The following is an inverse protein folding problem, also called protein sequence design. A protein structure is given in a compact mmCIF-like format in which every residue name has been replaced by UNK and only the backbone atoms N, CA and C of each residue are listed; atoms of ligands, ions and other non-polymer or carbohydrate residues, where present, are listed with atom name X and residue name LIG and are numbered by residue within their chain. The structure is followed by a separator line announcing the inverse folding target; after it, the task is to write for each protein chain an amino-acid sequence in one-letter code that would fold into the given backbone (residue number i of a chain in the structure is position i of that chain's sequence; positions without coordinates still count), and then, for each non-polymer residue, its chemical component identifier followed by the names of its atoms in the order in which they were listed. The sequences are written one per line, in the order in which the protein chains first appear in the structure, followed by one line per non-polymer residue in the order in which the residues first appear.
data_IF_706397495404
#
_entry.id   IF_706397495404
#
_cell.length_a   1.000
_cell.length_b   1.000
_cell.length_c   1.000
_cell.angle_alpha   90.00
_cell.angle_beta   90.00
_cell.angle_gamma   90.00
#
_symmetry.space_group_name_H-M   'P 1'
#
loop_
_entity.id
_entity.type
_entity.pdbx_description
1 polymer ?
#
# COMPACT_ATOMS: atom_id res chain seq x y z
N UNK A 1 3.30 2.45 -0.53
CA UNK A 1 4.54 2.20 0.46
C UNK A 1 4.53 1.28 0.30
N UNK A 2 6.03 0.18 -0.20
CA UNK A 2 6.23 -1.18 0.67
C UNK A 2 6.91 -1.08 1.58
N UNK A 3 5.87 -1.65 2.08
CA UNK A 3 6.21 -2.17 3.60
C UNK A 3 7.42 -3.24 3.39
N UNK A 4 8.34 -4.03 4.64
CA UNK A 4 9.03 -5.10 4.29
C UNK A 4 8.48 -5.92 4.90
N UNK A 5 8.53 -7.27 4.93
CA UNK A 5 8.05 -8.86 5.85
C UNK A 5 8.24 -8.56 6.95
N UNK A 6 7.19 -9.47 7.96
CA UNK A 6 7.54 -8.93 9.60
C UNK A 6 7.23 -7.26 9.99
N UNK A 7 6.38 -6.53 9.22
CA UNK A 7 5.86 -5.19 9.77
C UNK A 7 4.33 -5.82 10.57
N UNK A 8 4.43 -5.33 11.76
CA UNK A 8 3.46 -5.58 12.39
C UNK A 8 2.83 -3.97 12.90
N UNK A 9 2.12 -3.82 13.86
CA UNK A 9 0.79 -2.86 14.79
C UNK A 9 1.87 -1.61 14.34
N UNK A 10 3.43 -1.56 15.07
CA UNK A 10 3.93 -0.33 14.98
C UNK A 10 4.70 -0.02 14.01
N UNK A 11 4.70 -0.62 13.01
CA UNK A 11 4.94 -0.21 11.55
C UNK A 11 4.27 0.21 10.90
N UNK A 12 2.58 -0.48 10.89
CA UNK A 12 1.59 0.35 10.18
C UNK A 12 0.77 1.68 10.54
N UNK A 13 1.24 1.72 12.31
CA UNK A 13 0.53 3.02 12.50
C UNK A 13 1.59 4.10 12.59
N UNK A 14 2.96 3.26 12.22
CA UNK A 14 4.06 4.82 12.22
C UNK A 14 3.70 5.15 11.11
N UNK A 15 3.74 4.58 10.13
CA UNK A 15 3.21 4.40 8.20
C UNK A 15 2.41 5.82 8.21
N UNK A 16 1.20 5.28 8.92
CA UNK A 16 0.23 5.74 8.86
C UNK A 16 -0.36 7.29 9.10
N UNK A 17 0.36 7.82 10.51
CA UNK A 17 0.77 8.74 11.04
C UNK A 17 1.53 9.64 10.55
N UNK A 18 2.51 8.74 10.22
CA UNK A 18 3.61 10.15 9.71
C UNK A 18 3.72 10.14 8.21
N UNK A 19 3.23 9.66 7.60
CA UNK A 19 3.09 9.84 5.75
C UNK A 19 1.68 9.62 5.03
N UNK A 20 0.70 8.42 4.84
CA UNK A 20 -0.57 8.61 5.26
C UNK A 20 -1.92 10.01 5.37
N UNK A 21 -1.31 9.68 6.94
CA UNK A 21 -2.50 10.97 7.54
C UNK A 21 -1.85 12.65 6.96
N UNK A 22 -0.66 13.02 6.89
CA UNK A 22 -0.12 14.39 6.39
C UNK A 22 -0.54 14.38 4.99
N UNK A 23 -0.41 12.97 4.18
CA UNK A 23 -0.51 13.45 2.35
C UNK A 23 -1.92 13.71 2.41
N UNK A 24 -2.98 13.34 2.98
CA UNK A 24 -4.94 12.99 3.05
C UNK A 24 -4.61 14.45 3.09
N UNK A 25 -4.25 15.25 4.46
CA UNK A 25 -4.39 16.38 4.92
C UNK A 25 -4.03 17.38 4.02
N UNK A 26 -2.92 16.73 3.25
CA UNK A 26 -2.63 17.93 1.95
C UNK A 26 -3.48 17.70 0.52
N UNK A 27 -3.81 16.78 0.42
CA UNK A 27 -4.87 16.25 -0.83
C UNK A 27 -6.47 16.64 -0.24
N UNK A 28 -6.44 16.83 0.90
CA UNK A 28 -7.96 17.10 0.95
C UNK A 28 -9.05 16.20 0.20
N UNK A 29 -9.22 14.99 0.64
CA UNK A 29 -10.47 14.40 -0.65
C UNK A 29 -11.74 14.57 -0.26
N UNK A 30 -12.55 14.94 -0.68
CA UNK A 30 -14.10 14.86 -0.37
C UNK A 30 -14.54 13.47 0.30
N UNK A 31 -13.79 12.51 -0.26
CA UNK A 31 -14.31 10.91 0.53
C UNK A 31 -13.24 10.09 0.23
N UNK A 32 -13.06 9.22 1.89
CA UNK A 32 -12.04 8.25 1.98
C UNK A 32 -12.75 7.38 1.85
N UNK A 33 -12.26 6.22 1.21
CA UNK A 33 -12.36 4.98 1.05
C UNK A 33 -11.21 4.01 1.53
N UNK A 34 -11.25 2.96 2.41
CA UNK A 34 -10.29 1.80 3.01
C UNK A 34 -10.77 0.55 2.15
N UNK A 35 -10.27 0.16 1.31
CA UNK A 35 -9.78 -1.17 0.79
C UNK A 35 -9.22 -1.85 2.12
N UNK A 36 -10.10 -2.12 2.82
CA UNK A 36 -9.36 -2.93 4.06
C UNK A 36 -9.17 -4.19 3.69
N UNK A 37 -7.90 -4.81 2.73
CA UNK A 37 -7.55 -6.18 3.04
C UNK A 37 -7.19 -6.54 4.16
N UNK A 38 -7.24 -7.92 4.52
CA UNK A 38 -6.78 -8.66 5.90
C UNK A 38 -5.74 -9.19 5.69
N UNK A 39 -5.41 -9.76 4.59
CA UNK A 39 -4.33 -10.79 4.36
C UNK A 39 -2.57 -10.49 4.87
N UNK A 40 -2.74 -8.64 5.52
CA UNK A 40 -1.83 -8.78 6.51
C UNK A 40 -1.13 -9.18 7.70
N UNK A 41 -2.57 -10.11 8.27
CA UNK A 41 -2.87 -10.38 9.96
C UNK A 41 -1.56 -11.49 9.64
N UNK A 42 -1.36 -11.48 10.87
CA UNK A 42 0.07 -12.38 11.68
C UNK A 42 -0.31 -13.84 10.99
N UNK A 43 -1.96 -14.08 11.14
CA UNK A 43 -2.56 -15.48 10.86
C UNK A 43 -2.84 -15.72 9.09
N UNK A 44 -2.03 -14.78 8.79
CA UNK A 44 -2.71 -15.18 7.06
C UNK A 44 -1.83 -15.94 6.55
N UNK A 45 -1.74 -16.75 5.35
CA UNK A 45 -1.28 -17.64 5.04
C UNK A 45 -0.52 -17.07 3.88
N UNK A 46 -1.09 -16.01 3.46
CA UNK A 46 -0.11 -15.32 1.99
C UNK A 46 0.78 -14.53 2.23
N UNK A 47 0.83 -14.04 3.39
CA UNK A 47 2.09 -12.69 3.52
C UNK A 47 2.67 -13.30 4.71
N UNK A 48 3.72 -12.19 4.84
CA UNK A 48 4.64 -12.48 6.02
C UNK A 48 4.60 -11.54 6.70
N UNK A 49 3.51 -10.53 6.78
CA UNK A 49 3.01 -9.37 8.18
C UNK A 49 2.45 -9.71 9.36
N UNK A 50 3.25 -9.15 10.12
CA UNK A 50 2.67 -9.32 11.37
C UNK A 50 1.61 -8.25 11.83
N UNK A 51 0.06 -7.41 11.41
CA UNK A 51 -0.58 -6.86 11.83
C UNK A 51 -1.71 -7.52 12.15
N UNK A 52 -1.87 -6.84 13.75
CA UNK A 52 -2.97 -7.95 14.44
C UNK A 52 -4.65 -7.52 14.26
N UNK A 53 -5.71 -7.91 14.74
CA UNK A 53 -6.58 -7.44 14.64
C UNK A 53 -7.04 -5.98 15.69
N UNK A 54 -5.99 -5.63 16.97
CA UNK A 54 -6.74 -4.13 17.24
C UNK A 54 -5.54 -3.66 16.51
N UNK A 55 -4.57 -4.01 15.90
CA UNK A 55 -3.45 -3.09 14.45
C UNK A 55 -4.20 -2.28 13.65
N UNK A 56 -5.63 -3.60 13.41
CA UNK A 56 -6.34 -3.13 12.00
C UNK A 56 -7.50 -1.84 12.93
N UNK A 57 -7.67 -2.13 13.94
CA UNK A 57 -8.65 -1.16 14.60
C UNK A 57 -8.31 0.13 14.65
N UNK A 58 -6.97 0.08 15.15
CA UNK A 58 -6.32 1.22 15.42
C UNK A 58 -6.27 1.76 14.31
N UNK A 59 -5.79 1.24 12.95
CA UNK A 59 -5.26 2.06 11.79
C UNK A 59 -6.70 2.57 11.07
N UNK A 60 -7.80 1.91 11.10
CA UNK A 60 -9.03 2.37 10.83
C UNK A 60 -9.39 3.60 11.50
N UNK A 61 -9.41 3.29 12.77
CA UNK A 61 -9.61 4.84 13.80
C UNK A 61 -8.72 6.00 13.71
N UNK A 62 -7.61 5.67 12.96
CA UNK A 62 -6.56 6.87 12.59
C UNK A 62 -7.13 7.31 11.34
N UNK A 63 -7.24 6.75 10.32
CA UNK A 63 -7.63 6.80 8.88
C UNK A 63 -8.90 7.60 8.97
N UNK A 64 -9.86 6.95 9.83
CA UNK A 64 -11.27 7.91 9.62
C UNK A 64 -12.25 7.45 8.51
N UNK A 65 -12.25 6.64 7.84
CA UNK A 65 -12.57 6.62 6.56
C UNK A 65 -14.05 6.30 6.63
N UNK A 66 -14.38 7.31 5.21
CA UNK A 66 -15.80 7.28 5.41
C UNK A 66 -16.95 5.82 4.76
N UNK A 67 -15.75 4.62 4.09
CA UNK A 67 -15.91 3.77 3.55
C UNK A 67 -15.47 2.53 3.69
N UNK A 68 -15.43 1.30 4.70
CA UNK A 68 -14.25 0.46 4.45
C UNK A 68 -15.10 -0.60 3.81
N UNK A 69 -13.83 -0.86 2.29
CA UNK A 69 -14.33 -2.20 1.72
C UNK A 69 -13.47 -3.62 2.28
N UNK A 70 -14.17 -4.60 2.14
CA UNK A 70 -13.27 -5.97 2.41
C UNK A 70 -13.01 -6.18 0.89
N UNK A 71 -11.37 -6.52 1.30
CA UNK A 71 -10.76 -7.05 0.53
C UNK A 71 -10.14 -8.51 0.49
N UNK A 72 -8.96 -8.84 0.12
CA UNK A 72 -7.96 -9.96 0.96
C UNK A 72 -8.45 -10.64 2.36
N UNK A 73 -8.11 -11.23 2.57
CA UNK A 73 -7.88 -11.97 3.95
C UNK A 73 -8.51 -13.23 3.97
N UNK A 74 -7.82 -14.43 4.42
CA UNK A 74 -7.47 -16.11 4.06
C UNK A 74 -7.46 -16.69 5.46
N UNK A 75 -7.22 -16.27 6.78
CA UNK A 75 -7.35 -16.37 8.21
C UNK A 75 -9.09 -16.60 8.45
N UNK A 76 -9.44 -17.37 8.12
CA UNK A 76 -11.47 -17.26 8.27
C UNK A 76 -11.39 -17.35 9.67
N UNK A 77 -10.96 -18.05 10.42
CA UNK A 77 -11.00 -18.64 11.64
C UNK A 77 -9.99 -17.63 12.71
N UNK A 78 -9.02 -17.67 12.39
CA UNK A 78 -7.70 -16.79 13.28
C UNK A 78 -7.55 -15.32 12.94
N UNK A 79 -8.05 -14.38 12.25
CA UNK A 79 -8.38 -13.39 11.85
C UNK A 79 -9.76 -12.53 11.39
N UNK A 80 -10.33 -13.07 10.72
CA UNK A 80 -11.63 -12.47 9.99
C UNK A 80 -12.68 -11.62 11.29
N UNK A 81 -13.38 -12.44 11.97
CA UNK A 81 -14.03 -12.13 13.46
C UNK A 81 -13.59 -10.87 13.82
N UNK A 82 -12.41 -11.31 14.02
CA UNK A 82 -11.54 -10.00 15.18
C UNK A 82 -11.52 -8.41 14.67
N UNK A 83 -10.82 -8.61 13.55
CA UNK A 83 -10.33 -7.95 12.34
C UNK A 83 -11.69 -7.26 12.15
N UNK A 84 -12.74 -7.68 11.63
CA UNK A 84 -13.90 -7.72 11.11
C UNK A 84 -14.78 -6.76 12.18
N UNK A 85 -14.87 -7.01 13.36
CA UNK A 85 -15.07 -6.87 14.85
C UNK A 85 -14.65 -5.03 14.98
N UNK A 86 -13.11 -5.39 14.94
CA UNK A 86 -12.28 -4.16 15.09
C UNK A 86 -12.66 -2.80 14.04
N UNK A 87 -12.31 -3.38 12.53
CA UNK A 87 -13.07 -2.17 11.95
C UNK A 87 -14.41 -1.44 12.04
N UNK A 88 -15.93 -2.55 12.70
CA UNK A 88 -16.98 -2.00 12.61
C UNK A 88 -16.53 -0.61 13.87
N UNK A 89 -16.24 -1.74 14.91
CA UNK A 89 -16.02 -0.88 16.41
C UNK A 89 -15.50 0.95 15.66
N UNK A 90 -13.96 0.62 15.32
CA UNK A 90 -13.41 2.06 15.13
C UNK A 90 -14.17 2.64 14.10
N UNK A 91 -15.22 2.16 13.34
CA UNK A 91 -15.93 3.00 12.44
C UNK A 91 -16.89 3.65 13.03
N UNK A 92 -17.73 2.83 14.04
CA UNK A 92 -18.63 3.52 15.12
C UNK A 92 -18.26 4.43 16.02
N UNK A 93 -16.56 4.36 16.18
CA UNK A 93 -16.34 5.34 17.22
C UNK A 93 -16.57 4.29 18.80
N UNK A 94 -16.22 3.46 18.52
CA UNK A 94 -16.32 2.48 19.62
C UNK A 94 -15.39 2.04 20.27
N UNK A 95 -15.48 1.78 21.46
CA UNK A 95 -13.81 1.31 22.09
C UNK A 95 -13.61 -0.18 21.87
N UNK A 96 -12.18 -0.13 21.30
CA UNK A 96 -12.21 -1.61 20.75
C UNK A 96 -10.59 -2.25 21.16
N UNK A 97 -10.27 -1.69 22.46
CA UNK A 97 -8.95 -2.27 23.20
C UNK A 97 -9.49 -3.25 23.66
N UNK A 98 -10.55 -4.20 23.76
CA UNK A 98 -10.80 -5.39 24.32
C UNK A 98 -10.69 -6.24 22.72
N UNK A 99 -10.41 -6.14 21.52
CA UNK A 99 -10.18 -6.99 19.91
C UNK A 99 -8.98 -7.62 20.29
N UNK A 100 -8.73 -8.49 20.36
CA UNK A 100 -7.94 -9.47 20.44
C UNK A 100 -7.99 -10.81 19.98
N UNK A 101 -7.41 -11.66 19.27
CA UNK A 101 -7.43 -13.19 18.56
C UNK A 101 -7.63 -13.79 19.54
N UNK A 102 -7.65 -14.65 19.72
CA UNK A 102 -7.39 -15.77 20.73
C UNK A 102 -6.26 -16.27 21.62
N UNK A 103 -5.05 -16.48 20.50
CA UNK A 103 -3.76 -16.70 20.24
C UNK A 103 -2.94 -15.46 20.48
N UNK A 104 -3.52 -14.10 20.58
CA UNK A 104 -2.65 -13.00 20.47
C UNK A 104 -1.75 -13.23 21.16
N UNK A 105 -0.35 -13.35 21.09
CA UNK A 105 0.71 -12.99 21.94
C UNK A 105 1.71 -11.75 21.07
N UNK A 106 1.51 -10.51 22.09
CA UNK A 106 2.19 -9.52 21.89
C UNK A 106 3.87 -9.14 21.58
N UNK A 107 4.09 -10.42 22.72
CA UNK A 107 5.92 -10.34 22.82
C UNK A 107 6.30 -11.40 21.86
N UNK A 108 5.36 -12.60 20.78
CA UNK A 108 6.26 -12.84 19.87
C UNK A 108 5.32 -11.95 18.47
N UNK A 109 4.59 -10.79 18.26
CA UNK A 109 4.52 -10.25 17.57
C UNK A 109 5.19 -9.15 17.34
N UNK A 110 6.12 -8.85 18.28
CA UNK A 110 7.05 -7.88 18.34
C UNK A 110 7.64 -7.53 17.23
N UNK A 111 7.72 -6.10 16.34
CA UNK A 111 8.28 -5.67 15.53
C UNK A 111 10.23 -5.70 15.79
N UNK A 112 10.94 -6.15 14.53
CA UNK A 112 12.41 -6.20 14.93
C UNK A 112 12.46 -4.85 14.42
N UNK A 113 13.93 -4.58 15.60
CA UNK A 113 14.41 -3.08 15.20
C UNK A 113 15.28 -2.58 13.55
N UNK A 114 15.04 -3.84 13.21
CA UNK A 114 15.40 -3.53 11.36
C UNK A 114 14.29 -3.14 10.89
N UNK A 115 13.40 -3.67 11.19
CA UNK A 115 12.04 -3.18 10.40
C UNK A 115 11.86 -1.95 10.70
N UNK A 116 11.47 -1.38 11.97
CA UNK A 116 11.35 -0.44 12.53
C UNK A 116 12.49 0.80 11.59
N UNK A 117 13.77 0.58 11.82
CA UNK A 117 14.83 1.68 10.74
C UNK A 117 14.22 1.36 9.79
N UNK A 118 14.16 0.54 9.02
CA UNK A 118 13.70 0.20 7.65
C UNK A 118 12.60 1.28 7.23
N UNK A 119 11.75 1.01 8.36
CA UNK A 119 10.48 1.84 7.53
C UNK A 119 10.58 3.06 7.97
N UNK A 120 11.34 3.82 8.99
CA UNK A 120 11.59 5.19 9.47
C UNK A 120 12.15 5.92 7.82
N UNK A 121 13.12 5.36 7.09
CA UNK A 121 13.68 5.88 6.40
C UNK A 121 12.89 6.05 5.28
N UNK A 122 12.06 4.62 4.79
CA UNK A 122 10.94 4.33 3.76
C UNK A 122 10.05 5.39 3.80
N UNK A 123 9.75 5.94 4.89
CA UNK A 123 8.42 7.31 5.48
C UNK A 123 9.57 8.51 4.78
N UNK A 124 10.45 8.60 5.32
CA UNK A 124 11.41 10.05 4.86
C UNK A 124 11.50 9.59 2.98
N UNK A 125 11.71 8.84 2.48
CA UNK A 125 11.95 8.92 0.97
C UNK A 125 10.61 8.97 0.16
N UNK A 126 9.75 8.58 1.06
CA UNK A 126 8.25 8.77 0.20
C UNK A 126 8.13 10.18 0.61
N UNK A 127 8.17 10.97 1.65
CA UNK A 127 7.73 12.19 1.93
C UNK A 127 8.57 13.05 0.95
N UNK A 128 10.03 13.03 0.80
CA UNK A 128 10.99 13.42 -0.17
C UNK A 128 10.15 13.52 -1.22
N UNK A 129 10.10 12.30 -1.99
CA UNK A 129 9.52 12.44 -3.47
C UNK A 129 7.91 12.77 -3.30
N UNK A 130 7.20 13.24 -2.37
CA UNK A 130 6.60 13.83 -2.32
C UNK A 130 6.72 15.28 -2.83
N UNK A 131 7.42 16.23 -1.70
CA UNK A 131 7.47 17.40 -2.11
C UNK A 131 8.82 17.37 -2.97
N UNK A 132 9.80 16.98 -3.41
CA UNK A 132 10.60 16.95 -4.39
C UNK A 132 10.11 16.28 -5.77
N UNK A 133 9.13 15.94 -6.22
CA UNK A 133 8.88 14.58 -7.12
C UNK A 133 10.03 15.11 -8.08
N UNK A 134 10.54 13.78 -9.00
CA UNK A 134 11.68 14.29 -9.91
C UNK A 134 10.90 14.61 -10.87
N UNK A 135 11.50 15.57 -11.56
CA UNK A 135 11.20 16.71 -12.83
C UNK A 135 11.09 15.18 -14.26
N UNK A 136 11.46 14.07 -14.35
CA UNK A 136 11.03 12.87 -15.01
C UNK A 136 11.92 11.90 -14.51
N UNK A 137 11.26 10.61 -14.81
CA UNK A 137 11.69 9.36 -15.04
C UNK A 137 13.40 9.59 -14.77
N UNK A 138 13.86 8.71 -14.26
CA UNK A 138 15.57 8.60 -14.20
C UNK A 138 16.31 8.02 -15.67
N UNK A 139 15.28 7.01 -16.09
CA UNK A 139 15.49 6.41 -17.40
C UNK A 139 14.57 6.52 -18.30
N UNK A 140 15.07 6.80 -19.69
CA UNK A 140 14.12 7.13 -20.66
C UNK A 140 15.34 8.54 -21.66
N UNK A 141 14.49 8.95 -22.56
CA UNK A 141 14.67 10.07 -23.18
C UNK A 141 13.80 10.85 -24.02
N UNK A 142 13.87 11.86 -24.64
CA UNK A 142 13.26 12.90 -25.24
C UNK A 142 12.96 12.78 -26.45
N UNK A 143 11.46 12.94 -26.43
CA UNK A 143 11.41 12.86 -28.27
C UNK A 143 10.40 14.02 -28.51
N UNK A 144 10.19 14.71 -28.79
CA UNK A 144 9.27 16.52 -29.26
C UNK A 144 8.84 16.50 -28.09
N UNK A 145 7.75 16.37 -27.56
CA UNK A 145 6.76 16.86 -26.55
C UNK A 145 7.02 15.36 -25.27
N UNK A 146 7.58 14.51 -25.88
CA UNK A 146 7.22 12.74 -25.09
C UNK A 146 8.97 12.99 -24.51
N UNK A 147 8.53 11.97 -23.11
CA UNK A 147 9.24 10.89 -22.76
C UNK A 147 8.99 10.40 -22.56
N UNK A 148 9.78 9.25 -23.51
CA UNK A 148 9.57 8.00 -23.63
C UNK A 148 11.38 7.22 -22.96
N UNK A 149 10.44 5.91 -22.69
CA UNK A 149 11.21 5.21 -22.14
C UNK A 149 10.68 3.52 -22.23
N UNK A 150 12.06 2.56 -22.21
CA UNK A 150 11.02 0.62 -22.78
C UNK A 150 11.11 0.00 -21.38
N UNK A 151 10.32 -0.85 -20.87
CA UNK A 151 10.70 -1.36 -20.20
C UNK A 151 10.51 -3.22 -20.29
N UNK A 152 11.43 -3.94 -19.60
CA UNK A 152 10.91 -5.68 -19.88
C UNK A 152 10.38 -5.69 -18.14
N UNK A 153 8.75 -6.42 -18.56
CA UNK A 153 8.41 -6.97 -17.02
C UNK A 153 7.83 -8.27 -17.35
N UNK A 154 8.41 -8.83 -16.00
CA UNK A 154 8.27 -9.99 -15.83
C UNK A 154 7.28 -10.80 -14.69
N UNK A 155 6.20 -11.62 -15.18
CA UNK A 155 5.32 -11.52 -14.68
C UNK A 155 5.71 -13.46 -13.51
N UNK A 156 5.85 -13.54 -12.79
CA UNK A 156 6.35 -14.99 -12.44
C UNK A 156 4.92 -15.77 -11.95
N UNK A 157 3.78 -15.40 -11.77
CA UNK A 157 2.53 -15.97 -11.05
C UNK A 157 2.00 -16.49 -12.66
N UNK A 158 2.01 -15.75 -13.77
CA UNK A 158 1.42 -16.31 -15.11
C UNK A 158 2.70 -16.58 -15.71
N UNK A 159 3.95 -16.52 -15.66
CA UNK A 159 5.29 -17.15 -16.53
C UNK A 159 4.90 -16.44 -17.56
N UNK A 160 4.39 -14.40 -17.73
CA UNK A 160 4.47 -13.99 -18.78
C UNK A 160 5.69 -12.67 -19.00
N UNK A 161 6.19 -12.45 -20.04
CA UNK A 161 6.90 -11.40 -20.11
C UNK A 161 6.14 -10.61 -20.81
N UNK A 162 6.10 -9.16 -20.69
CA UNK A 162 5.58 -8.29 -21.36
C UNK A 162 6.53 -7.00 -21.51
N UNK A 163 6.36 -6.38 -22.75
CA UNK A 163 7.45 -5.53 -22.99
C UNK A 163 6.48 -4.19 -23.15
N UNK A 164 6.57 -2.97 -22.82
CA UNK A 164 6.13 -1.86 -22.33
C UNK A 164 7.16 -0.82 -23.13
N UNK A 165 6.33 -0.19 -23.70
CA UNK A 165 6.75 1.40 -24.70
C UNK A 165 5.71 2.19 -23.33
N UNK A 166 6.53 3.08 -23.03
CA UNK A 166 5.78 4.24 -21.79
C UNK A 166 6.12 5.67 -22.48
N UNK A 167 5.05 6.60 -22.96
CA UNK A 167 5.32 7.73 -23.38
C UNK A 167 4.60 8.83 -22.31
N UNK A 168 5.07 9.90 -21.61
CA UNK A 168 4.73 10.52 -21.12
C UNK A 168 4.72 12.10 -21.70
N UNK A 169 3.63 12.73 -22.14
CA UNK A 169 3.73 13.60 -22.80
C UNK A 169 4.45 14.94 -21.51
N UNK A 170 5.00 15.71 -22.27
CA UNK A 170 5.62 16.84 -21.45
C UNK A 170 4.59 17.57 -21.15
N UNK A 171 4.10 18.63 -19.82
CA UNK A 171 3.79 19.44 -19.57
C UNK A 171 4.33 20.44 -18.32
N UNK A 172 4.56 21.91 -19.07
CA UNK A 172 5.15 22.63 -17.56
C UNK A 172 4.39 22.44 -16.24
N UNK A 173 3.08 22.49 -16.44
CA UNK A 173 1.99 22.78 -15.76
C UNK A 173 1.80 21.70 -14.47
N UNK A 174 1.87 20.32 -14.86
CA UNK A 174 1.29 19.40 -14.61
C UNK A 174 2.22 18.06 -15.00
N UNK A 175 1.93 17.11 -14.39
CA UNK A 175 2.67 15.53 -14.32
C UNK A 175 2.57 14.52 -15.73
N UNK A 176 1.46 15.43 -16.82
CA UNK A 176 2.11 15.28 -18.00
C UNK A 176 0.75 14.29 -17.95
N UNK A 177 0.82 13.57 -19.56
CA UNK A 177 -0.19 12.56 -19.72
C UNK A 177 0.48 11.28 -20.06
N UNK A 178 0.51 10.02 -19.48
CA UNK A 178 1.20 8.92 -19.60
C UNK A 178 0.09 7.92 -20.51
N UNK A 179 1.01 7.68 -21.53
CA UNK A 179 0.45 6.65 -22.39
C UNK A 179 1.72 5.25 -22.42
N UNK A 180 0.88 3.87 -22.06
CA UNK A 180 1.57 2.82 -21.82
C UNK A 180 1.29 2.13 -23.24
N UNK A 181 2.01 1.83 -24.54
CA UNK A 181 2.02 0.74 -24.80
C UNK A 181 2.51 -0.94 -24.82
N UNK A 182 1.72 -1.92 -24.70
CA UNK A 182 2.14 -3.20 -24.01
C UNK A 182 1.97 -4.37 -25.36
N UNK A 183 3.24 -4.98 -25.30
CA UNK A 183 3.19 -6.35 -26.05
C UNK A 183 3.39 -7.66 -25.26
N UNK A 184 2.85 -8.70 -25.43
CA UNK A 184 3.50 -10.19 -24.60
C UNK A 184 4.12 -11.28 -25.40
N UNK A 185 5.06 -11.86 -24.86
CA UNK A 185 5.11 -13.44 -25.57
C UNK A 185 4.00 -14.27 -25.49
N UNK A 186 2.97 -13.91 -25.43
CA UNK A 186 1.40 -14.99 -25.69
C UNK A 186 0.44 -14.12 -26.31
N UNK A 187 0.46 -12.66 -25.98
CA UNK A 187 -0.83 -12.19 -26.20
C UNK A 187 -0.01 -11.14 -27.41
N UNK A 188 -0.56 -11.41 -28.97
CA UNK A 188 -0.32 -10.13 -29.94
C UNK A 188 -1.62 -9.56 -30.23
N UNK A 189 -1.63 -8.69 -28.85
CA UNK A 189 -2.17 -7.01 -28.69
C UNK A 189 -1.63 -6.09 -27.99
N UNK A 190 -1.02 -5.03 -29.04
CA UNK A 190 -1.03 -3.78 -28.27
C UNK A 190 -2.15 -3.07 -27.74
N UNK A 191 -1.85 -2.98 -26.55
CA UNK A 191 -3.09 -2.38 -25.50
C UNK A 191 -2.63 -0.38 -25.13
N UNK A 192 -3.63 0.49 -25.89
CA UNK A 192 -2.94 1.84 -25.37
C UNK A 192 -4.22 1.96 -24.57
#
# INVERSE_FOLDING_TARGET
IPLPPGTGDEGYLYVTKNVVLPLLEAFKPDLVINSAGQDNHYTDPLTNMQLSAHGYAAMNALLNPHIAVLEGGYSIRGALPYVNLGICLALAGLPFEHVHEPDHDAKALKQRPQVTEYISRLCDDVLNQYHNPPSRPSEGHRDGEWWRRERDIYYDTDGLSEHQNEGIRLCPDCPGLTCIETSSDRVDKSLC
#
